data_IF_181362523762
#
_entry.id   IF_181362523762
#
_cell.length_a   1.000
_cell.length_b   1.000
_cell.length_c   1.000
_cell.angle_alpha   90.00
_cell.angle_beta   90.00
_cell.angle_gamma   90.00
#
_symmetry.space_group_name_H-M   'P 1'
#
loop_
_entity.id
_entity.type
_entity.pdbx_description
1 polymer ?
#
# COMPACT_ATOMS: atom_id res chain seq x y z
N UNK A 1 -32.02 12.05 14.75
CA UNK A 1 -32.20 12.47 13.61
C UNK A 1 -31.30 13.23 12.96
N UNK A 2 -29.62 13.30 13.53
CA UNK A 2 -28.67 13.97 13.25
C UNK A 2 -27.37 14.02 12.33
N UNK A 3 -27.43 12.76 12.19
CA UNK A 3 -26.56 11.57 11.44
C UNK A 3 -26.54 12.02 10.05
N UNK A 4 -27.72 12.79 9.18
CA UNK A 4 -27.65 12.69 7.83
C UNK A 4 -27.37 13.73 7.19
N UNK A 5 -26.56 14.56 8.26
CA UNK A 5 -26.21 16.21 7.85
C UNK A 5 -24.73 16.16 7.50
N UNK A 6 -23.76 14.88 7.77
CA UNK A 6 -22.24 14.87 7.37
C UNK A 6 -22.18 14.12 6.29
N UNK A 7 -23.02 13.57 5.43
CA UNK A 7 -22.84 12.83 4.63
C UNK A 7 -22.92 13.80 2.65
N UNK A 8 -23.11 14.69 3.44
CA UNK A 8 -23.32 16.20 2.09
C UNK A 8 -22.27 16.23 2.07
N UNK A 9 -21.28 16.66 2.43
CA UNK A 9 -19.85 17.56 2.80
C UNK A 9 -19.01 16.93 1.62
N UNK A 10 -18.97 15.56 1.08
CA UNK A 10 -17.84 14.48 1.00
C UNK A 10 -18.47 14.69 -0.77
N UNK A 11 -19.66 14.82 -1.20
CA UNK A 11 -19.90 14.72 -2.25
C UNK A 11 -19.10 15.82 -4.02
N UNK A 12 -18.58 17.10 -2.95
CA UNK A 12 -18.33 18.05 -3.55
C UNK A 12 -16.86 18.11 -4.12
N UNK A 13 -16.44 16.86 -3.48
CA UNK A 13 -14.75 16.79 -4.22
C UNK A 13 -14.34 15.69 -6.03
N UNK A 14 -16.02 14.84 -5.92
CA UNK A 14 -15.59 13.95 -6.94
C UNK A 14 -15.80 14.64 -8.45
N UNK A 15 -15.68 16.36 -8.39
CA UNK A 15 -15.19 17.30 -9.55
C UNK A 15 -14.55 16.53 -10.52
N UNK A 16 -15.09 14.99 -11.34
CA UNK A 16 -14.67 15.53 -12.95
C UNK A 16 -13.52 16.01 -13.31
N UNK A 17 -11.98 15.41 -13.04
CA UNK A 17 -11.09 15.65 -13.82
C UNK A 17 -10.97 14.72 -14.93
N UNK A 18 -11.45 14.99 -16.32
CA UNK A 18 -11.84 14.28 -17.32
C UNK A 18 -10.08 14.12 -17.93
N UNK A 19 -10.11 13.05 -18.05
CA UNK A 19 -8.46 12.99 -18.43
C UNK A 19 -8.59 12.70 -20.44
N UNK A 20 -7.99 13.91 -20.46
CA UNK A 20 -7.57 14.97 -22.03
C UNK A 20 -6.15 14.10 -22.02
N UNK A 21 -6.60 12.64 -22.96
CA UNK A 21 -5.30 12.25 -23.56
C UNK A 21 -4.92 13.15 -24.31
N UNK A 22 -3.53 13.57 -24.07
CA UNK A 22 -2.79 14.41 -25.03
C UNK A 22 -2.24 13.08 -25.83
N UNK A 23 -3.08 12.92 -27.35
CA UNK A 23 -2.45 12.18 -28.64
C UNK A 23 -1.55 13.21 -29.16
N UNK A 24 -0.15 12.74 -28.96
CA UNK A 24 0.67 13.07 -29.63
C UNK A 24 0.20 12.91 -30.95
N UNK A 25 0.75 13.90 -32.24
CA UNK A 25 0.07 14.14 -33.78
C UNK A 25 0.15 12.60 -34.41
N UNK A 26 1.05 11.46 -33.64
CA UNK A 26 1.18 10.07 -34.30
C UNK A 26 0.97 9.37 -33.26
N UNK A 27 0.05 8.55 -33.35
CA UNK A 27 -0.99 8.05 -32.68
C UNK A 27 0.33 6.44 -31.68
N UNK A 28 1.42 6.96 -30.97
CA UNK A 28 1.97 6.35 -30.53
C UNK A 28 2.26 7.05 -29.07
N UNK A 29 1.62 5.97 -28.14
CA UNK A 29 1.82 6.76 -26.12
C UNK A 29 3.54 6.84 -26.07
N UNK A 30 3.76 7.91 -25.86
CA UNK A 30 5.09 8.50 -25.96
C UNK A 30 5.32 8.03 -24.55
N UNK A 31 6.37 7.31 -24.24
CA UNK A 31 6.67 6.64 -23.01
C UNK A 31 7.86 7.30 -22.83
N UNK A 32 7.90 8.26 -21.54
CA UNK A 32 9.04 9.09 -21.33
C UNK A 32 9.47 8.04 -20.16
N UNK A 33 10.76 7.93 -19.74
CA UNK A 33 11.54 7.12 -19.24
C UNK A 33 12.71 7.57 -18.52
N UNK A 34 13.15 7.01 -17.46
CA UNK A 34 14.82 7.52 -16.49
C UNK A 34 15.37 6.65 -16.69
N UNK A 35 16.07 6.60 -17.46
CA UNK A 35 17.46 5.56 -17.71
C UNK A 35 18.51 6.30 -16.43
N UNK A 36 18.80 5.20 -15.71
CA UNK A 36 20.31 5.43 -14.97
C UNK A 36 21.38 4.68 -15.06
N UNK A 37 22.46 4.99 -14.92
CA UNK A 37 23.33 4.17 -15.89
C UNK A 37 24.28 3.75 -14.96
N UNK A 38 25.39 2.71 -14.86
CA UNK A 38 26.27 2.66 -13.53
C UNK A 38 27.39 3.37 -13.03
N UNK A 39 27.73 4.12 -13.79
CA UNK A 39 28.70 5.60 -13.86
C UNK A 39 27.61 6.79 -13.18
N UNK A 40 26.67 6.45 -12.69
CA UNK A 40 25.45 7.42 -12.04
C UNK A 40 24.60 8.67 -12.64
N UNK A 41 24.78 8.51 -13.88
CA UNK A 41 24.17 9.17 -14.77
C UNK A 41 22.72 9.06 -14.78
N UNK A 42 21.80 10.20 -15.02
CA UNK A 42 20.23 10.23 -14.63
C UNK A 42 19.68 10.91 -16.30
N UNK A 43 19.34 9.83 -16.88
CA UNK A 43 18.81 10.79 -17.96
C UNK A 43 16.87 10.31 -18.32
N UNK A 44 16.21 11.53 -18.30
CA UNK A 44 15.02 11.60 -18.19
C UNK A 44 14.31 12.20 -19.55
N UNK A 45 13.56 11.49 -20.80
CA UNK A 45 12.98 12.15 -22.03
C UNK A 45 12.52 10.48 -22.41
N UNK A 46 12.01 10.72 -23.66
CA UNK A 46 11.23 9.66 -24.94
C UNK A 46 12.45 9.19 -24.87
N UNK A 47 12.27 7.90 -25.09
CA UNK A 47 12.98 6.91 -25.90
C UNK A 47 12.32 6.88 -27.51
N UNK A 48 12.79 7.75 -28.57
CA UNK A 48 12.46 7.83 -29.71
C UNK A 48 12.86 6.90 -30.85
N UNK A 49 13.98 5.84 -30.62
CA UNK A 49 14.51 5.02 -31.42
C UNK A 49 15.35 4.01 -30.95
N UNK A 50 15.19 2.74 -30.66
CA UNK A 50 15.95 1.70 -29.92
C UNK A 50 16.72 1.11 -31.30
N UNK A 51 18.06 0.92 -30.69
CA UNK A 51 18.79 0.20 -32.21
C UNK A 51 18.72 -1.15 -31.06
N UNK A 52 19.77 -2.20 -31.56
CA UNK A 52 20.58 -3.47 -30.67
C UNK A 52 20.97 -2.81 -29.58
N UNK A 53 21.84 -1.78 -29.66
CA UNK A 53 22.99 -1.86 -28.92
C UNK A 53 22.83 -0.55 -28.06
N UNK A 54 21.75 -0.14 -28.27
CA UNK A 54 21.59 1.78 -28.09
C UNK A 54 19.89 1.68 -27.60
N UNK A 55 19.56 3.08 -26.76
CA UNK A 55 18.76 3.67 -27.20
C UNK A 55 18.85 5.53 -27.05
N UNK A 56 18.20 5.91 -28.08
CA UNK A 56 18.25 7.21 -29.10
C UNK A 56 16.57 7.48 -27.86
N UNK A 57 17.09 8.91 -26.95
CA UNK A 57 16.36 9.57 -26.25
C UNK A 57 16.66 10.76 -26.41
N UNK A 58 15.00 11.59 -26.11
CA UNK A 58 14.99 12.77 -26.32
C UNK A 58 14.81 13.76 -24.97
N UNK A 59 15.76 14.16 -24.83
CA UNK A 59 15.59 15.03 -23.68
C UNK A 59 14.09 16.02 -23.10
N UNK A 60 13.92 15.71 -22.07
CA UNK A 60 12.83 17.26 -21.98
C UNK A 60 13.24 18.66 -22.48
N UNK A 61 14.74 18.74 -22.32
CA UNK A 61 14.96 20.12 -22.87
C UNK A 61 14.97 19.81 -24.44
N UNK A 62 14.64 18.60 -25.03
CA UNK A 62 14.87 18.43 -26.56
C UNK A 62 16.26 18.18 -26.98
N UNK A 63 17.07 17.88 -26.70
CA UNK A 63 18.34 17.39 -26.87
C UNK A 63 18.28 15.48 -26.67
N UNK A 64 18.77 15.07 -28.25
CA UNK A 64 18.61 13.71 -28.71
C UNK A 64 20.62 13.67 -27.80
N UNK A 65 20.29 11.94 -27.28
CA UNK A 65 21.19 11.79 -26.49
C UNK A 65 21.25 10.01 -26.62
N UNK A 66 22.41 9.48 -27.21
CA UNK A 66 22.70 8.35 -27.17
C UNK A 66 22.99 7.32 -25.96
N UNK A 67 22.10 6.32 -25.53
CA UNK A 67 22.81 5.66 -24.36
C UNK A 67 22.74 4.20 -24.46
N UNK A 68 24.21 3.91 -24.67
CA UNK A 68 24.38 2.47 -24.59
C UNK A 68 23.35 1.55 -23.71
N UNK A 69 22.76 0.71 -24.35
CA UNK A 69 22.67 -0.03 -23.37
C UNK A 69 22.97 -1.34 -22.46
N UNK A 70 24.15 -1.51 -22.59
CA UNK A 70 25.63 -2.03 -21.91
C UNK A 70 25.70 -1.09 -20.81
N UNK A 71 25.65 0.28 -20.52
CA UNK A 71 25.74 1.26 -19.65
C UNK A 71 24.67 1.57 -18.59
N UNK A 72 23.43 0.74 -18.57
CA UNK A 72 21.89 0.88 -18.42
C UNK A 72 21.92 -0.01 -16.89
N UNK A 73 21.91 0.51 -15.90
CA UNK A 73 22.14 -0.12 -14.59
C UNK A 73 20.40 -0.05 -14.26
N UNK A 74 19.98 0.63 -14.43
CA UNK A 74 18.34 0.92 -14.52
C UNK A 74 17.86 1.53 -15.55
N UNK A 75 16.55 1.49 -15.73
CA UNK A 75 15.23 1.82 -16.69
C UNK A 75 13.88 1.86 -16.23
N UNK A 76 13.14 2.88 -16.17
CA UNK A 76 12.16 3.48 -15.08
C UNK A 76 10.91 3.75 -16.18
N UNK A 77 10.04 3.01 -16.11
CA UNK A 77 8.92 3.96 -17.29
C UNK A 77 8.02 4.83 -16.24
N UNK A 78 8.56 5.64 -16.54
CA UNK A 78 7.99 7.33 -16.45
C UNK A 78 6.65 7.67 -16.40
N UNK A 79 5.22 7.92 -15.45
CA UNK A 79 3.98 8.18 -15.99
C UNK A 79 4.10 9.82 -16.02
N UNK A 80 3.24 10.28 -17.27
CA UNK A 80 3.31 11.61 -17.38
C UNK A 80 1.79 11.90 -16.40
N UNK A 81 1.50 13.25 -15.88
CA UNK A 81 0.63 13.45 -14.93
C UNK A 81 -0.09 14.45 -16.10
N UNK A 82 -1.57 14.08 -16.11
CA UNK A 82 -2.51 14.80 -16.89
C UNK A 82 -2.66 16.30 -16.38
N UNK A 83 -2.54 16.34 -14.94
CA UNK A 83 -3.20 17.64 -14.55
C UNK A 83 -2.12 18.46 -14.55
N UNK A 84 -0.66 18.32 -14.41
CA UNK A 84 0.45 19.11 -14.34
C UNK A 84 1.54 19.08 -15.38
N UNK A 85 1.18 18.37 -15.95
CA UNK A 85 2.52 17.83 -17.08
C UNK A 85 3.72 17.43 -16.11
N UNK A 86 3.51 17.33 -15.33
CA UNK A 86 4.80 16.79 -14.53
C UNK A 86 4.78 15.36 -14.56
N UNK A 87 6.23 14.70 -14.67
CA UNK A 87 6.49 13.60 -14.89
C UNK A 87 6.69 12.78 -13.39
N UNK A 88 6.08 11.79 -13.46
CA UNK A 88 6.06 10.86 -11.86
C UNK A 88 6.62 9.38 -12.04
N UNK A 89 7.93 9.12 -11.01
CA UNK A 89 7.45 8.08 -11.05
C UNK A 89 6.24 7.12 -10.49
N UNK A 90 5.99 5.60 -11.22
CA UNK A 90 4.88 4.85 -10.25
C UNK A 90 4.89 4.99 -8.84
N UNK A 91 3.82 4.93 -7.88
CA UNK A 91 3.89 4.89 -6.88
C UNK A 91 4.20 2.99 -6.33
N UNK A 92 5.01 2.71 -5.58
CA UNK A 92 5.68 1.67 -5.87
C UNK A 92 4.46 1.02 -4.62
N UNK A 93 3.76 1.88 -3.89
CA UNK A 93 3.38 1.54 -2.62
C UNK A 93 1.70 1.50 -2.63
N UNK A 94 1.46 1.17 -4.14
CA UNK A 94 -0.57 1.93 -4.39
C UNK A 94 -1.29 0.57 -3.64
N UNK A 95 -0.94 -0.40 -3.48
CA UNK A 95 -1.23 -1.45 -2.93
C UNK A 95 -1.43 -1.48 -1.55
N UNK A 96 -0.93 -0.03 -0.67
CA UNK A 96 -1.07 -0.36 1.01
C UNK A 96 -1.26 0.81 0.97
N UNK A 97 -1.47 1.42 2.16
CA UNK A 97 -1.48 2.97 2.57
C UNK A 97 -0.97 2.95 3.66
N UNK A 98 -1.30 3.38 5.04
CA UNK A 98 0.02 2.97 6.16
C UNK A 98 -0.30 1.50 6.83
N UNK A 99 -1.05 0.81 7.26
CA UNK A 99 -1.36 -1.02 7.34
C UNK A 99 -2.30 -0.91 6.12
N UNK A 100 -3.75 -0.79 6.37
CA UNK A 100 -4.50 -0.92 5.30
C UNK A 100 -4.11 -1.16 4.05
N UNK A 101 -4.63 -1.92 3.04
CA UNK A 101 -4.68 -2.62 1.75
C UNK A 101 -5.74 -1.59 1.10
N UNK A 102 -5.15 -1.16 -0.35
CA UNK A 102 -5.96 -0.91 -0.98
C UNK A 102 -6.50 -2.17 -2.07
N UNK A 103 -7.43 -1.36 -3.21
CA UNK A 103 -7.80 -2.71 -4.37
C UNK A 103 -6.49 -2.58 -5.00
N UNK A 104 -5.50 -2.21 -5.45
CA UNK A 104 -4.61 -2.31 -5.80
C UNK A 104 -3.75 -3.39 -5.69
N UNK A 105 -3.50 -4.36 -6.66
CA UNK A 105 -2.75 -5.61 -6.72
C UNK A 105 -0.61 -4.97 -6.76
N UNK A 106 -0.23 -5.99 -6.09
CA UNK A 106 1.10 -6.21 -6.08
C UNK A 106 1.39 -6.55 -7.33
N UNK A 107 2.58 -5.96 -8.46
CA UNK A 107 2.46 -6.84 -9.72
C UNK A 107 2.96 -7.83 -9.55
N UNK A 108 2.72 -8.40 -10.87
CA UNK A 108 3.78 -9.82 -10.94
C UNK A 108 4.86 -9.94 -10.75
N UNK A 109 5.41 -10.54 -9.87
CA UNK A 109 6.70 -10.97 -9.59
C UNK A 109 7.51 -9.90 -9.12
N UNK A 110 6.94 -8.48 -8.69
CA UNK A 110 7.37 -7.70 -7.66
C UNK A 110 6.66 -7.76 -6.36
N UNK A 111 7.97 -7.26 -5.00
CA UNK A 111 7.82 -8.05 -3.55
C UNK A 111 8.72 -6.76 -3.50
N UNK A 112 8.51 -6.01 -1.82
CA UNK A 112 8.54 -5.75 -0.61
C UNK A 112 8.69 -6.11 0.24
N UNK A 113 9.98 -5.27 0.97
CA UNK A 113 10.16 -5.66 2.30
C UNK A 113 9.26 -4.21 3.46
N UNK A 114 8.49 -4.03 4.22
CA UNK A 114 8.09 -3.46 4.94
C UNK A 114 8.09 -3.43 6.32
N UNK A 115 8.35 -2.55 6.81
CA UNK A 115 8.10 -2.51 8.61
C UNK A 115 7.74 -1.30 9.01
N UNK A 116 6.17 -1.57 9.68
CA UNK A 116 5.25 -0.90 10.00
C UNK A 116 5.65 -0.32 11.41
N UNK A 117 6.00 0.54 11.91
CA UNK A 117 6.31 1.25 13.59
C UNK A 117 7.11 0.68 13.85
N UNK A 118 8.17 0.01 13.21
CA UNK A 118 9.54 -0.31 13.75
C UNK A 118 9.44 -1.81 14.09
N UNK A 119 7.90 -2.33 14.27
CA UNK A 119 7.60 -3.73 15.26
C UNK A 119 7.29 -4.50 14.25
N UNK A 120 6.88 -4.20 12.76
CA UNK A 120 5.84 -5.31 12.07
C UNK A 120 6.74 -5.23 10.86
N UNK A 121 7.78 -5.68 10.91
CA UNK A 121 8.12 -6.34 9.44
C UNK A 121 8.08 -7.66 8.93
N UNK A 122 7.39 -7.12 7.36
CA UNK A 122 6.77 -7.83 6.82
C UNK A 122 7.52 -8.25 5.11
N UNK A 123 7.23 -9.16 4.25
CA UNK A 123 7.53 -9.55 2.72
C UNK A 123 6.23 -9.15 2.41
N UNK A 124 5.86 -9.08 1.39
CA UNK A 124 4.89 -8.25 0.58
C UNK A 124 5.27 -8.73 -1.11
N UNK A 125 4.28 -10.06 -1.90
CA UNK A 125 4.41 -10.58 -3.08
C UNK A 125 3.51 -10.38 -4.16
N UNK A 126 3.55 -9.93 -5.50
CA UNK A 126 2.42 -10.47 -6.15
C UNK A 126 2.80 -11.85 -6.73
N UNK A 127 1.88 -12.73 -6.46
CA UNK A 127 2.20 -13.90 -7.31
C UNK A 127 1.39 -14.13 -8.91
N UNK A 128 0.40 -13.28 -9.03
CA UNK A 128 -0.11 -12.89 -10.69
C UNK A 128 -0.54 -11.33 -10.12
N UNK A 129 -1.00 -10.87 -11.25
CA UNK A 129 -1.58 -9.28 -11.79
C UNK A 129 -2.74 -9.44 -10.78
N UNK A 130 -3.65 -10.33 -10.01
CA UNK A 130 -4.42 -10.67 -9.16
C UNK A 130 -4.12 -10.87 -7.99
N UNK A 131 -3.54 -11.70 -7.39
CA UNK A 131 -2.95 -12.19 -6.48
C UNK A 131 -1.99 -11.81 -5.54
N UNK A 132 -2.21 -10.94 -4.30
CA UNK A 132 -0.99 -10.75 -3.65
C UNK A 132 -1.24 -11.20 -2.20
N UNK A 133 0.17 -11.44 -1.87
CA UNK A 133 0.32 -11.84 -0.28
C UNK A 133 1.45 -11.12 0.80
N UNK A 134 1.23 -12.05 1.98
CA UNK A 134 1.55 -10.95 2.68
C UNK A 134 2.36 -12.03 4.00
N UNK A 135 3.61 -11.87 4.77
CA UNK A 135 3.99 -12.62 5.37
C UNK A 135 4.62 -12.03 6.47
N UNK A 136 4.23 -11.97 7.49
CA UNK A 136 5.33 -10.74 8.85
C UNK A 136 4.89 -11.17 10.10
N UNK A 137 5.55 -10.89 10.64
CA UNK A 137 5.60 -11.00 12.18
C UNK A 137 5.99 -9.45 13.11
N UNK A 138 5.13 -9.81 14.48
CA UNK A 138 5.11 -8.23 15.77
C UNK A 138 6.79 -8.93 16.06
N UNK A 139 7.45 -7.75 16.15
CA UNK A 139 8.88 -7.69 17.26
C UNK A 139 8.90 -6.76 17.26
N UNK A 140 9.68 -7.17 19.31
CA UNK A 140 9.28 -6.09 19.96
C UNK A 140 10.83 -6.42 21.09
N UNK A 141 11.48 -5.40 21.20
CA UNK A 141 12.90 -5.70 21.82
C UNK A 141 12.48 -6.29 22.96
N UNK A 142 13.09 -7.64 22.95
CA UNK A 142 13.11 -8.31 24.19
C UNK A 142 12.16 -9.33 24.56
N UNK A 143 11.32 -9.58 23.79
CA UNK A 143 10.08 -10.10 23.42
C UNK A 143 11.25 -11.73 22.45
N UNK A 144 11.23 -13.15 23.48
CA UNK A 144 11.89 -14.64 23.18
C UNK A 144 10.66 -14.65 21.69
N UNK A 145 11.76 -15.50 21.02
CA UNK A 145 11.23 -16.14 19.41
C UNK A 145 10.17 -16.52 19.11
N UNK A 146 10.07 -17.53 20.19
CA UNK A 146 8.62 -18.46 20.89
C UNK A 146 7.12 -17.74 20.81
N UNK A 147 7.58 -16.16 21.75
CA UNK A 147 6.41 -15.56 21.66
C UNK A 147 5.86 -14.51 20.67
N UNK A 148 6.74 -14.48 19.67
CA UNK A 148 6.32 -13.63 18.51
C UNK A 148 5.39 -14.30 17.45
N UNK A 149 4.31 -13.38 17.35
CA UNK A 149 2.84 -13.14 16.60
C UNK A 149 3.15 -13.31 15.51
N UNK A 150 3.12 -14.15 14.39
CA UNK A 150 2.95 -14.38 13.04
C UNK A 150 2.29 -14.23 12.19
N UNK A 151 2.24 -13.46 11.38
CA UNK A 151 0.96 -12.66 10.41
C UNK A 151 1.01 -12.73 8.90
N UNK A 152 -0.06 -13.95 8.76
CA UNK A 152 -0.04 -14.34 7.08
C UNK A 152 -1.58 -13.50 6.23
N UNK A 153 -1.30 -12.90 5.24
CA UNK A 153 -2.17 -12.49 4.50
C UNK A 153 -2.14 -12.50 3.40
N UNK A 154 -3.66 -12.85 2.86
CA UNK A 154 -3.81 -12.51 0.78
C UNK A 154 -5.17 -11.97 0.64
N UNK A 155 -4.68 -11.31 -0.62
CA UNK A 155 -5.54 -10.73 -1.23
C UNK A 155 -5.42 -10.79 -2.63
N UNK A 156 -7.15 -10.76 -3.11
CA UNK A 156 -7.05 -10.81 -4.50
C UNK A 156 -8.03 -9.72 -5.24
N UNK A 157 -7.16 -9.17 -6.23
CA UNK A 157 -7.51 -7.74 -6.76
C UNK A 157 -8.46 -7.97 -8.05
N UNK A 158 -10.09 -7.75 -8.45
CA UNK A 158 -10.20 -8.07 -9.31
C UNK A 158 -10.32 -7.05 -10.65
N UNK A 159 -10.53 -7.54 -12.13
CA UNK A 159 -9.91 -7.05 -12.88
C UNK A 159 -10.66 -5.34 -12.74
N UNK A 160 -9.99 -4.15 -12.78
CA UNK A 160 -10.42 -2.52 -12.62
C UNK A 160 -11.41 -2.43 -13.86
N UNK A 161 -12.29 -1.58 -13.30
CA UNK A 161 -13.44 -1.12 -14.08
C UNK A 161 -13.31 0.42 -13.93
N UNK A 162 -12.67 0.98 -15.18
CA UNK A 162 -12.34 2.63 -15.30
C UNK A 162 -11.49 2.40 -14.06
N UNK A 163 -11.76 4.13 -13.08
CA UNK A 163 -11.36 4.20 -11.79
C UNK A 163 -11.62 3.40 -10.67
N UNK A 164 -12.63 2.77 -10.69
CA UNK A 164 -12.98 2.07 -9.61
C UNK A 164 -12.02 0.56 -10.03
N UNK A 165 -11.43 0.24 -8.60
CA UNK A 165 -10.78 -1.22 -8.29
C UNK A 165 -11.54 -1.96 -6.91
N UNK A 166 -11.53 -3.75 -6.83
CA UNK A 166 -12.62 -4.14 -5.89
C UNK A 166 -11.08 -5.24 -5.52
N UNK A 167 -11.17 -5.66 -4.26
CA UNK A 167 -10.75 -6.37 -3.83
C UNK A 167 -11.12 -7.22 -2.81
N UNK A 168 -10.56 -8.31 -2.73
CA UNK A 168 -10.85 -9.31 -1.00
C UNK A 168 -9.84 -9.70 -0.53
N UNK A 169 -9.46 -10.09 0.45
CA UNK A 169 -9.17 -10.90 1.29
C UNK A 169 -9.35 -11.55 2.81
N UNK A 170 -7.95 -11.42 3.33
CA UNK A 170 -7.98 -12.01 4.90
C UNK A 170 -6.43 -11.97 5.67
N UNK A 171 -6.79 -11.54 6.64
CA UNK A 171 -5.26 -12.05 7.21
C UNK A 171 -5.59 -13.01 8.68
N UNK A 172 -4.59 -13.09 8.90
CA UNK A 172 -4.25 -14.44 10.02
C UNK A 172 -3.17 -13.99 11.02
N UNK A 173 -3.55 -13.85 12.02
CA UNK A 173 -2.24 -13.83 12.81
C UNK A 173 -2.54 -15.02 13.78
N UNK A 174 -1.09 -15.68 14.01
CA UNK A 174 -1.12 -16.60 14.89
C UNK A 174 -0.54 -16.29 16.12
N UNK A 175 -1.12 -16.09 17.25
CA UNK A 175 -0.62 -16.06 18.68
C UNK A 175 0.30 -17.13 18.98
N UNK A 176 1.31 -16.73 20.07
CA UNK A 176 1.96 -17.79 20.65
C UNK A 176 0.96 -18.18 22.05
N UNK A 177 1.30 -19.13 22.30
CA UNK A 177 0.40 -19.61 24.10
C UNK A 177 1.15 -19.02 25.06
N UNK A 178 0.47 -17.51 25.23
CA UNK A 178 0.59 -17.20 26.31
C UNK A 178 0.13 -17.37 27.44
N UNK A 179 0.76 -18.63 28.01
CA UNK A 179 0.00 -18.64 29.56
C UNK A 179 -1.30 -20.07 29.59
N UNK A 180 -0.97 -20.85 29.02
CA UNK A 180 -1.22 -22.00 29.60
C UNK A 180 -0.39 -23.12 30.34
N UNK A 181 0.61 -22.57 31.00
CA UNK A 181 1.94 -23.09 31.75
C UNK A 181 1.04 -23.22 32.99
N UNK A 182 0.03 -22.63 33.07
CA UNK A 182 -0.40 -22.83 35.13
C UNK A 182 -1.33 -23.37 35.34
N UNK A 183 -2.31 -24.13 34.47
CA UNK A 183 -3.44 -24.50 34.79
C UNK A 183 -4.15 -26.23 33.99
N UNK A 184 -3.17 -26.80 33.26
CA UNK A 184 -3.48 -28.05 32.82
C UNK A 184 -2.54 -29.11 32.37
N UNK A 185 -2.39 -29.64 33.19
CA UNK A 185 -1.79 -31.74 33.63
C UNK A 185 -2.54 -32.14 32.46
N UNK A 186 -3.56 -31.38 31.46
CA UNK A 186 -4.23 -32.28 30.73
C UNK A 186 -4.56 -31.91 29.26
N UNK A 187 -4.30 -30.61 28.95
CA UNK A 187 -4.01 -30.81 27.46
C UNK A 187 -2.87 -31.00 26.48
N UNK A 188 -3.34 -32.02 26.13
CA UNK A 188 -2.66 -33.18 24.84
C UNK A 188 -2.31 -32.25 23.64
N UNK A 189 -3.62 -31.73 23.44
CA UNK A 189 -4.04 -30.91 22.22
C UNK A 189 -3.85 -29.02 22.19
N UNK A 190 -2.32 -29.37 21.26
CA UNK A 190 -2.06 -28.22 21.32
C UNK A 190 -2.63 -27.43 20.29
N UNK A 191 -3.77 -26.56 20.34
CA UNK A 191 -4.72 -26.43 19.37
C UNK A 191 -3.73 -24.69 18.85
N UNK A 192 -4.03 -24.74 17.18
CA UNK A 192 -3.66 -23.65 16.78
C UNK A 192 -4.63 -22.32 17.48
N UNK A 193 -3.71 -21.61 18.41
CA UNK A 193 -5.11 -20.00 18.55
C UNK A 193 -4.62 -19.04 17.69
N UNK A 194 -5.28 -18.53 17.00
CA UNK A 194 -5.37 -17.72 15.94
C UNK A 194 -6.63 -16.59 15.94
N UNK A 195 -6.14 -15.52 15.47
CA UNK A 195 -7.32 -14.13 15.10
C UNK A 195 -7.36 -13.40 13.82
N UNK A 196 -7.82 -12.90 13.40
CA UNK A 196 -8.05 -12.08 12.01
C UNK A 196 -9.14 -11.39 11.19
N UNK A 197 -9.29 -11.31 10.91
CA UNK A 197 -10.27 -10.56 9.56
C UNK A 197 -10.18 -10.99 8.22
N UNK A 198 -11.59 -10.90 8.19
CA UNK A 198 -11.75 -11.09 6.10
C UNK A 198 -12.34 -9.65 5.76
N UNK A 199 -12.13 -9.22 4.79
CA UNK A 199 -12.10 -7.99 3.98
C UNK A 199 -12.32 -7.53 3.07
N UNK A 200 -13.41 -7.11 2.21
CA UNK A 200 -13.20 -6.22 0.83
C UNK A 200 -13.21 -4.50 0.91
N UNK A 201 -12.57 -4.21 -0.02
CA UNK A 201 -12.13 -3.16 -0.53
C UNK A 201 -12.43 -2.98 -1.70
N UNK A 202 -13.13 -1.42 -1.63
CA UNK A 202 -13.46 -0.83 -3.10
C UNK A 202 -12.53 0.52 -2.84
N UNK A 203 -11.94 0.84 -3.69
CA UNK A 203 -10.59 2.02 -4.25
C UNK A 203 -11.03 2.77 -5.83
N UNK A 204 -11.45 4.55 -5.57
CA UNK A 204 -11.41 5.06 -6.60
C UNK A 204 -10.52 6.01 -6.75
N UNK A 205 -10.11 6.40 -8.08
CA UNK A 205 -8.72 7.19 -8.24
C UNK A 205 -7.98 6.15 -9.01
N UNK A 206 -6.58 6.65 -9.12
CA UNK A 206 -5.45 6.12 -9.89
C UNK A 206 -4.13 5.77 -9.15
N UNK A 207 -3.31 5.94 -10.01
CA UNK A 207 -1.87 4.71 -8.93
C UNK A 207 -1.50 5.83 -8.13
N UNK A 208 -1.66 7.11 -8.05
CA UNK A 208 -0.96 8.09 -7.74
C UNK A 208 -2.21 9.25 -6.86
N UNK A 209 -3.32 9.51 -6.81
CA UNK A 209 -4.41 9.96 -6.10
C UNK A 209 -5.55 8.83 -6.13
N UNK A 210 -5.69 8.01 -4.67
CA UNK A 210 -6.57 7.26 -4.54
C UNK A 210 -7.32 6.82 -3.13
N UNK A 211 -8.54 6.87 -3.05
CA UNK A 211 -9.52 6.35 -1.95
C UNK A 211 -9.63 5.15 -1.68
N UNK A 212 -9.88 4.32 -0.87
CA UNK A 212 -10.40 2.89 -0.25
C UNK A 212 -11.33 3.44 0.63
N UNK A 213 -12.75 2.32 0.83
CA UNK A 213 -13.43 1.96 1.70
C UNK A 213 -13.44 0.66 1.85
N UNK A 214 -13.22 0.09 3.20
CA UNK A 214 -13.26 -1.37 3.23
C UNK A 214 -14.10 -2.10 4.43
N UNK A 215 -14.48 -2.89 4.08
CA UNK A 215 -15.81 -3.51 5.11
C UNK A 215 -14.95 -4.94 5.50
N UNK A 216 -14.73 -5.29 6.49
CA UNK A 216 -14.15 -6.78 7.32
C UNK A 216 -14.74 -7.28 8.31
N UNK A 217 -15.07 -8.45 8.95
CA UNK A 217 -15.29 -9.03 9.80
C UNK A 217 -14.26 -10.29 10.38
N UNK A 218 -13.84 -9.51 12.04
CA UNK A 218 -12.87 -10.23 12.81
C UNK A 218 -13.22 -11.83 12.91
N UNK A 219 -12.25 -12.51 13.30
CA UNK A 219 -12.45 -13.77 13.51
C UNK A 219 -11.55 -14.11 14.21
N UNK A 220 -11.74 -15.29 15.37
CA UNK A 220 -10.76 -16.01 15.91
C UNK A 220 -11.29 -17.71 16.11
N UNK A 221 -10.21 -17.90 16.05
CA UNK A 221 -10.10 -19.48 16.10
C UNK A 221 -9.05 -20.33 17.19
N UNK A 222 -9.70 -20.68 18.59
CA UNK A 222 -9.20 -21.54 19.46
C UNK A 222 -9.85 -22.64 20.35
N UNK A 223 -9.58 -23.87 20.55
CA UNK A 223 -10.14 -25.26 20.90
C UNK A 223 -10.58 -25.94 19.52
N UNK A 224 -10.52 -25.44 18.59
CA UNK A 224 -11.12 -26.42 16.99
C UNK A 224 -12.49 -25.40 16.69
N UNK A 225 -12.48 -24.47 17.13
CA UNK A 225 -13.88 -23.32 17.71
C UNK A 225 -13.92 -21.88 17.08
N UNK A 226 -14.21 -21.95 15.49
CA UNK A 226 -14.01 -20.33 15.49
C UNK A 226 -15.53 -19.64 15.73
N UNK A 227 -14.85 -18.18 15.84
CA UNK A 227 -15.93 -17.09 16.40
C UNK A 227 -15.87 -15.90 15.62
N UNK A 228 -16.94 -15.61 15.40
CA UNK A 228 -16.87 -14.22 14.64
C UNK A 228 -17.52 -13.03 15.14
N UNK A 229 -16.79 -11.61 15.18
CA UNK A 229 -17.30 -10.44 15.64
C UNK A 229 -18.61 -10.06 15.14
N UNK A 230 -19.39 -9.48 15.87
CA UNK A 230 -20.91 -9.18 15.68
C UNK A 230 -20.77 -8.07 14.39
N UNK A 231 -20.30 -7.63 14.56
CA UNK A 231 -19.92 -5.88 14.16
C UNK A 231 -19.02 -5.95 12.92
N UNK A 232 -19.47 -5.13 12.05
CA UNK A 232 -18.08 -4.69 10.82
C UNK A 232 -16.92 -4.13 11.12
N UNK A 233 -15.59 -4.27 10.66
CA UNK A 233 -14.47 -3.44 10.92
C UNK A 233 -14.60 -2.43 9.53
N UNK A 234 -14.31 -1.27 9.97
CA UNK A 234 -14.63 -0.36 8.74
C UNK A 234 -13.12 0.47 8.74
N UNK A 235 -12.81 0.46 7.54
CA UNK A 235 -11.57 1.13 7.43
C UNK A 235 -11.15 1.74 6.11
N UNK A 236 -11.37 3.22 6.32
CA UNK A 236 -10.75 4.36 5.24
C UNK A 236 -9.80 4.71 5.19
N UNK A 237 -9.46 4.67 4.00
CA UNK A 237 -7.78 5.57 3.33
C UNK A 237 -7.47 5.93 2.13
N UNK A 238 -6.40 6.65 1.98
CA UNK A 238 -6.15 7.41 1.03
C UNK A 238 -5.05 8.08 0.95
N UNK A 239 -4.68 8.18 -0.67
CA UNK A 239 -3.13 8.76 -0.67
C UNK A 239 -3.22 9.72 -1.79
N UNK A 240 -2.34 10.74 -1.27
CA UNK A 240 -2.91 11.92 -2.31
C UNK A 240 -1.24 12.58 -2.94
N UNK A 241 -0.85 12.24 -3.93
CA UNK A 241 0.22 12.51 -4.49
C UNK A 241 0.52 13.68 -4.62
N UNK A 242 1.38 14.23 -3.70
CA UNK A 242 1.43 16.17 -3.93
C UNK A 242 2.30 16.38 -4.82
N UNK A 243 3.52 15.58 -4.76
CA UNK A 243 5.13 16.02 -5.57
C UNK A 243 5.38 14.83 -6.35
N UNK A 244 6.90 14.85 -7.23
CA UNK A 244 7.34 13.21 -7.62
C UNK A 244 7.70 12.50 -6.51
N UNK A 245 7.81 13.09 -5.47
CA UNK A 245 8.01 12.62 -4.46
C UNK A 245 7.80 12.60 -2.83
N UNK A 246 6.40 13.11 -3.09
CA UNK A 246 5.73 12.94 -2.07
C UNK A 246 4.86 12.92 -2.20
N UNK A 247 3.96 12.03 -1.07
CA UNK A 247 2.32 11.89 -0.75
C UNK A 247 2.18 12.23 0.46
N UNK A 248 0.90 12.44 0.42
CA UNK A 248 0.10 12.49 1.98
C UNK A 248 -0.97 11.35 2.07
N UNK A 249 -0.53 10.69 2.86
CA UNK A 249 -1.13 9.39 2.92
C UNK A 249 -2.30 9.52 4.62
N UNK A 250 -3.09 8.74 4.59
CA UNK A 250 -4.58 8.99 5.52
C UNK A 250 -5.17 7.32 6.03
N UNK A 251 -5.53 7.38 6.66
CA UNK A 251 -6.06 5.72 7.16
C UNK A 251 -6.82 6.32 8.56
N UNK A 252 -8.46 5.60 8.66
CA UNK A 252 -8.86 5.60 9.81
C UNK A 252 -9.32 4.10 9.65
N UNK A 253 -9.56 3.51 10.91
CA UNK A 253 -9.76 2.49 11.46
C UNK A 253 -11.37 2.76 11.90
N UNK A 254 -12.04 1.80 12.42
CA UNK A 254 -13.58 1.64 12.96
C UNK A 254 -13.11 0.40 13.60
N UNK A 255 -12.56 -0.64 14.62
CA UNK A 255 -12.68 -1.80 15.03
C UNK A 255 -14.15 -2.36 15.08
N UNK A 256 -14.13 -3.40 15.16
CA UNK A 256 -15.68 -4.09 15.75
C UNK A 256 -15.77 -4.01 17.58
N UNK A 257 -17.27 -3.80 17.55
CA UNK A 257 -17.67 -3.04 18.54
C UNK A 257 -17.21 -1.78 19.60
N UNK A 258 -15.88 -0.91 18.63
CA UNK A 258 -15.66 -0.31 19.00
C UNK A 258 -16.47 1.88 18.70
N UNK A 259 -16.42 2.40 19.99
CA UNK A 259 -16.78 3.42 19.74
C UNK A 259 -15.87 4.54 18.40
N UNK A 260 -16.94 5.21 17.80
CA UNK A 260 -15.42 6.10 16.77
C UNK A 260 -14.70 7.26 18.12
N UNK A 261 -14.82 7.44 18.76
CA UNK A 261 -13.96 8.15 19.90
C UNK A 261 -12.87 7.02 19.85
N UNK A 262 -12.84 5.62 20.11
CA UNK A 262 -11.80 4.86 20.06
C UNK A 262 -11.28 4.59 19.19
N UNK A 263 -11.63 4.92 17.61
CA UNK A 263 -11.32 4.63 16.30
C UNK A 263 -10.15 5.33 16.18
N UNK A 264 -9.19 4.51 15.72
CA UNK A 264 -7.31 5.27 15.36
C UNK A 264 -7.34 5.91 13.88
N UNK A 265 -7.08 6.96 13.98
CA UNK A 265 -6.78 7.85 12.81
C UNK A 265 -5.24 7.92 12.86
N UNK A 266 -4.24 7.78 11.49
CA UNK A 266 -3.25 7.44 11.15
C UNK A 266 -3.18 8.54 9.95
N UNK A 267 -1.90 9.55 9.86
CA UNK A 267 -1.38 10.11 9.04
C UNK A 267 -0.26 10.60 9.01
N UNK A 268 0.41 10.48 7.39
CA UNK A 268 1.74 10.41 7.44
C UNK A 268 1.63 10.82 5.66
N UNK A 269 3.21 11.82 5.72
CA UNK A 269 4.19 12.03 4.49
C UNK A 269 4.47 10.92 4.60
N UNK A 270 4.48 10.58 3.18
CA UNK A 270 5.21 9.60 1.88
C UNK A 270 6.21 9.96 1.61
N UNK A 271 7.88 9.51 1.95
CA UNK A 271 8.92 10.19 1.04
C UNK A 271 8.58 8.94 -0.37
N UNK A 272 9.27 9.11 -1.33
CA UNK A 272 9.28 8.14 -2.30
C UNK A 272 10.29 8.24 -3.10
N UNK A 273 10.99 7.33 -2.74
CA UNK A 273 12.64 7.05 -3.31
C UNK A 273 12.53 6.04 -4.62
N UNK A 274 13.23 5.98 -5.07
CA UNK A 274 13.06 4.76 -6.64
C UNK A 274 13.30 3.29 -5.65
N UNK A 275 13.92 2.95 -4.77
CA UNK A 275 13.35 1.46 -3.89
C UNK A 275 13.08 1.73 -2.44
N UNK A 276 13.48 3.26 -1.98
CA UNK A 276 12.68 3.05 -0.80
C UNK A 276 12.00 3.83 -0.45
N UNK A 277 10.81 3.69 0.46
CA UNK A 277 10.10 4.89 0.63
C UNK A 277 9.58 5.05 2.23
N UNK A 278 9.75 6.22 3.00
CA UNK A 278 9.64 6.04 4.55
C UNK A 278 8.29 6.68 4.82
N UNK A 279 7.43 6.90 5.27
CA UNK A 279 6.14 7.26 5.92
C UNK A 279 6.16 8.03 7.19
N UNK A 280 6.56 9.22 7.63
CA UNK A 280 6.12 9.45 9.14
C UNK A 280 5.34 10.46 8.98
N UNK A 281 4.77 10.62 10.45
CA UNK A 281 3.43 10.77 10.42
C UNK A 281 2.48 10.54 12.07
N UNK A 282 1.88 10.47 12.29
CA UNK A 282 0.93 10.28 13.79
C UNK A 282 -0.19 8.82 13.05
N UNK A 283 -0.33 8.73 14.79
CA UNK A 283 -1.68 7.83 14.95
C UNK A 283 -2.06 8.57 16.34
N UNK A 284 -3.49 8.36 15.87
CA UNK A 284 -4.61 9.41 17.22
C UNK A 284 -5.68 9.04 17.19
N UNK A 285 -5.86 8.17 18.55
CA UNK A 285 -7.12 8.45 18.80
C UNK A 285 -8.19 9.47 19.52
N UNK A 286 -9.61 9.67 19.06
CA UNK A 286 -9.59 10.78 20.22
C UNK A 286 -10.00 10.89 21.37
N UNK A 287 -10.22 9.73 22.17
CA UNK A 287 -10.06 9.83 23.48
C UNK A 287 -9.07 9.93 23.96
N UNK A 288 -7.67 9.97 23.29
CA UNK A 288 -6.73 9.44 24.00
C UNK A 288 -6.28 11.02 24.47
N UNK A 289 -6.39 11.31 25.36
CA UNK A 289 -5.16 13.13 25.68
C UNK A 289 -3.54 12.45 25.92
N UNK A 290 -3.45 13.72 24.99
CA UNK A 290 -2.07 13.92 24.52
C UNK A 290 -1.76 13.81 23.58
N UNK A 291 -0.58 13.74 23.02
CA UNK A 291 -0.02 13.86 22.01
C UNK A 291 -0.11 12.58 21.02
N UNK A 292 -0.32 12.73 19.48
CA UNK A 292 0.11 11.74 18.52
C UNK A 292 1.25 10.64 18.72
N UNK A 293 0.79 9.00 18.55
CA UNK A 293 1.68 8.81 18.99
C UNK A 293 2.50 9.05 17.77
N UNK A 294 4.28 8.73 17.66
CA UNK A 294 4.93 8.84 16.34
C UNK A 294 4.75 7.60 15.29
N UNK A 295 4.41 7.80 13.94
CA UNK A 295 4.40 6.84 13.12
C UNK A 295 5.66 6.83 12.40
N UNK A 296 6.12 5.53 12.35
CA UNK A 296 7.02 5.60 11.56
C UNK A 296 7.30 4.62 10.66
N UNK A 297 7.20 4.39 8.82
CA UNK A 297 7.10 3.14 8.37
C UNK A 297 8.06 2.95 7.42
N UNK A 298 8.99 2.03 7.31
CA UNK A 298 10.14 2.20 6.17
C UNK A 298 9.51 0.57 4.81
N UNK A 299 9.68 1.24 3.62
CA UNK A 299 9.55 0.10 2.45
C UNK A 299 10.46 0.11 1.90
N UNK A 300 11.13 -1.11 1.44
CA UNK A 300 11.92 -1.73 0.75
C UNK A 300 11.72 -2.12 -0.37
N UNK A 301 11.46 -1.53 -1.73
CA UNK A 301 11.44 -2.39 -3.25
C UNK A 301 12.06 -3.55 -3.88
N UNK A 302 11.80 -4.62 -3.88
CA UNK A 302 12.75 -5.68 -4.72
C UNK A 302 12.52 -5.76 -5.92
N UNK A 303 13.15 -5.28 -7.16
CA UNK A 303 12.76 -5.95 -8.56
C UNK A 303 13.00 -7.23 -8.72
#
# INVERSE_FOLDING_TARGET
>A
MKILSYFFFFSWFLVAQDSVSVQGENGGTVKTVEITTYDGNIFLGEIIDETEFDYIMKTNSGIEIKVPKARIKEKVDMVITEVSGEVYRPDPNKSMYLFAPSAFPIEHNKSYCRDFCLFFPSYNRGFTNSISVQAGAFVFPGMPIEEIPIVASGKYSFPAKGKFRFATGMMFIKWPDWGSAQDSENSDEGGITGSGFAFSTATAGDRFTHFSASLGWGYSYQNNTWDFSSDPIIVLGGNYRMTSSLALVFEFWKPSEADINESPIMTAIRFIGRKISVDFGGLYVLDMEGLPMPLMNFTYHMD
#
